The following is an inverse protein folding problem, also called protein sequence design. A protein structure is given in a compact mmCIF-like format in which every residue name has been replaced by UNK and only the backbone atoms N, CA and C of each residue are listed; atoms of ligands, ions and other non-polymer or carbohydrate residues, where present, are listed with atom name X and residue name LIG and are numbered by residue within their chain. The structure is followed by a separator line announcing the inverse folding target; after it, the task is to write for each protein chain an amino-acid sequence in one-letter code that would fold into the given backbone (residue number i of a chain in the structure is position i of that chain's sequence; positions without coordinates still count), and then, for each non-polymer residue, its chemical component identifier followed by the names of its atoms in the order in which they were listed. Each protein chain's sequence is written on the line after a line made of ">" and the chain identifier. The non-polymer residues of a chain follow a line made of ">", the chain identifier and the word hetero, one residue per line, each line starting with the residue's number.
data_IF_841325501421
#
_entry.id   IF_841325501421
#
_cell.length_a   1.000
_cell.length_b   1.000
_cell.length_c   1.000
_cell.angle_alpha   90.00
_cell.angle_beta   90.00
_cell.angle_gamma   90.00
#
_symmetry.space_group_name_H-M   'P 1'
#
loop_
_entity.id
_entity.type
_entity.pdbx_description
1 polymer ?
#
# COMPACT_ATOMS: atom_id res chain seq x y z
N UNK A 1 52.97 -32.53 -14.73
CA UNK A 1 51.87 -32.85 -14.54
C UNK A 1 50.60 -33.26 -16.06
N UNK A 2 50.31 -34.56 -16.46
CA UNK A 2 49.19 -34.83 -17.07
C UNK A 2 48.04 -34.79 -17.28
N UNK A 3 46.83 -33.34 -17.81
CA UNK A 3 45.79 -32.94 -17.15
C UNK A 3 45.08 -33.94 -17.67
N UNK A 4 44.28 -34.71 -17.09
CA UNK A 4 43.12 -35.55 -17.37
C UNK A 4 42.46 -35.05 -17.65
N UNK A 5 41.99 -35.62 -19.26
CA UNK A 5 40.67 -35.43 -20.00
C UNK A 5 39.58 -35.69 -19.47
N UNK A 6 39.43 -36.66 -18.75
CA UNK A 6 38.12 -36.55 -17.93
C UNK A 6 37.85 -35.46 -17.24
N UNK A 7 38.45 -34.84 -16.69
CA UNK A 7 38.53 -33.83 -15.58
C UNK A 7 38.36 -32.42 -15.97
N UNK A 8 38.96 -32.30 -17.50
CA UNK A 8 38.68 -31.14 -18.06
C UNK A 8 37.13 -30.89 -18.64
N UNK A 9 36.45 -32.29 -19.03
CA UNK A 9 35.54 -31.87 -19.56
C UNK A 9 34.17 -31.44 -18.20
N UNK A 10 34.50 -32.75 -17.18
CA UNK A 10 34.07 -32.47 -16.23
C UNK A 10 34.05 -30.95 -15.64
N UNK A 11 34.74 -29.69 -15.52
CA UNK A 11 34.94 -28.78 -15.37
C UNK A 11 34.02 -27.80 -16.41
N UNK A 12 34.01 -28.39 -17.72
CA UNK A 12 33.46 -27.71 -18.71
C UNK A 12 32.22 -27.96 -18.67
N UNK A 13 30.95 -28.97 -18.18
CA UNK A 13 29.93 -29.15 -17.67
C UNK A 13 29.53 -28.33 -16.48
N UNK A 14 30.60 -28.28 -15.41
CA UNK A 14 29.77 -28.04 -14.22
C UNK A 14 30.07 -26.06 -14.51
N UNK A 15 30.79 -25.74 -15.22
CA UNK A 15 30.77 -24.68 -16.16
C UNK A 15 29.70 -24.05 -16.73
N UNK A 16 29.12 -25.33 -17.70
CA UNK A 16 27.87 -24.46 -18.93
C UNK A 16 26.69 -25.09 -17.60
N UNK A 17 26.63 -25.59 -17.12
CA UNK A 17 25.36 -25.57 -16.12
C UNK A 17 25.76 -24.53 -15.86
N UNK A 18 26.40 -24.30 -14.74
CA UNK A 18 26.57 -23.11 -13.50
C UNK A 18 25.92 -21.63 -14.86
N UNK A 19 26.58 -21.58 -15.95
CA UNK A 19 26.29 -20.30 -17.01
C UNK A 19 24.33 -20.99 -17.62
N UNK A 20 23.88 -21.71 -17.65
CA UNK A 20 22.68 -22.01 -18.06
C UNK A 20 21.60 -21.82 -17.05
N UNK A 21 22.17 -22.07 -15.37
CA UNK A 21 21.38 -21.68 -14.24
C UNK A 21 21.33 -19.89 -13.80
N UNK A 22 22.89 -19.29 -13.84
CA UNK A 22 22.70 -18.04 -14.15
C UNK A 22 22.10 -17.32 -14.90
N UNK A 23 21.59 -18.02 -16.50
CA UNK A 23 20.76 -17.40 -17.79
C UNK A 23 19.57 -17.83 -17.42
N UNK A 24 18.64 -18.66 -16.69
CA UNK A 24 17.79 -18.89 -16.27
C UNK A 24 17.05 -17.45 -15.21
N UNK A 25 18.41 -17.60 -13.96
CA UNK A 25 17.78 -16.43 -13.31
C UNK A 25 17.87 -15.26 -13.75
N UNK A 26 18.39 -14.77 -15.35
CA UNK A 26 17.95 -13.81 -15.52
C UNK A 26 16.87 -13.55 -16.76
N UNK A 27 16.52 -14.43 -16.66
CA UNK A 27 14.88 -14.33 -17.95
C UNK A 27 14.71 -12.93 -17.08
N UNK A 28 14.02 -11.97 -17.43
CA UNK A 28 13.12 -10.85 -16.61
C UNK A 28 11.51 -12.12 -16.75
N UNK A 29 11.18 -12.05 -15.94
CA UNK A 29 9.52 -12.50 -15.33
C UNK A 29 9.07 -11.38 -16.32
N UNK A 30 8.55 -11.89 -17.63
CA UNK A 30 7.68 -10.91 -18.60
C UNK A 30 6.40 -10.55 -17.67
N UNK A 31 6.35 -9.55 -17.02
CA UNK A 31 5.42 -9.16 -16.14
C UNK A 31 3.92 -9.16 -17.09
N UNK A 32 3.03 -9.91 -16.60
CA UNK A 32 1.63 -9.80 -17.45
C UNK A 32 1.27 -8.15 -17.47
N UNK A 33 1.66 -7.35 -16.40
CA UNK A 33 0.40 -6.03 -16.38
C UNK A 33 2.08 -5.28 -16.65
N UNK A 34 2.17 -4.06 -17.22
CA UNK A 34 2.79 -2.40 -16.82
C UNK A 34 2.71 -2.36 -15.79
N UNK A 35 3.69 -2.54 -14.62
CA UNK A 35 3.36 -1.90 -13.61
C UNK A 35 2.95 -0.80 -12.96
N UNK A 36 2.92 0.37 -14.20
CA UNK A 36 2.92 1.68 -13.96
C UNK A 36 1.19 2.23 -14.22
N UNK A 37 1.04 0.80 -15.06
CA UNK A 37 -0.78 0.84 -15.78
C UNK A 37 -1.17 -0.24 -15.88
N UNK A 38 -0.85 -0.83 -14.84
CA UNK A 38 -1.78 -2.25 -14.70
C UNK A 38 -2.97 -2.45 -14.97
N UNK A 39 -3.79 -2.08 -14.11
CA UNK A 39 -5.48 -1.87 -14.49
C UNK A 39 -5.44 -1.36 -15.80
N UNK A 40 -4.37 -1.34 -16.76
CA UNK A 40 -5.15 -0.93 -18.25
C UNK A 40 -5.43 -2.41 -18.68
N UNK A 41 -4.60 -3.52 -18.43
CA UNK A 41 -5.26 -4.62 -19.62
C UNK A 41 -6.03 -5.23 -18.65
N UNK A 42 -7.27 -5.12 -17.36
CA UNK A 42 -8.04 -5.31 -17.10
C UNK A 42 -9.42 -4.53 -17.89
N UNK A 43 -10.32 -5.40 -17.79
CA UNK A 43 -11.63 -5.38 -18.17
C UNK A 43 -12.31 -4.11 -17.56
N UNK A 44 -12.94 -3.31 -17.97
CA UNK A 44 -14.03 -2.14 -17.88
C UNK A 44 -15.05 -2.80 -16.84
N UNK A 45 -15.53 -4.09 -16.96
CA UNK A 45 -16.46 -4.78 -15.81
C UNK A 45 -15.97 -5.71 -14.89
N UNK A 46 -14.73 -5.05 -14.78
CA UNK A 46 -13.73 -5.76 -13.24
C UNK A 46 -14.56 -5.41 -12.28
N UNK A 47 -15.14 -5.98 -11.31
CA UNK A 47 -15.80 -5.90 -9.92
C UNK A 47 -14.73 -5.51 -8.92
N UNK A 48 -14.97 -3.83 -8.29
CA UNK A 48 -13.32 -3.45 -7.56
C UNK A 48 -13.45 -4.42 -6.40
N UNK A 49 -14.41 -4.71 -5.80
CA UNK A 49 -14.45 -5.63 -4.73
C UNK A 49 -13.48 -6.90 -4.98
N UNK A 50 -13.17 -7.30 -5.86
CA UNK A 50 -13.08 -8.65 -6.39
C UNK A 50 -11.36 -8.42 -6.84
N UNK A 51 -10.52 -7.29 -6.68
CA UNK A 51 -9.64 -6.92 -7.36
C UNK A 51 -8.61 -7.24 -5.67
N UNK A 52 -7.20 -7.08 -6.48
CA UNK A 52 -6.16 -6.98 -5.19
C UNK A 52 -5.35 -6.29 -5.24
N UNK A 53 -5.50 -5.28 -4.82
CA UNK A 53 -4.84 -4.09 -5.21
C UNK A 53 -3.98 -3.36 -4.09
N UNK A 54 -2.65 -3.12 -4.23
CA UNK A 54 -1.44 -3.12 -3.60
C UNK A 54 -1.32 -1.18 -2.46
N UNK A 55 -1.32 -1.26 -1.50
CA UNK A 55 -1.56 -0.19 -0.64
C UNK A 55 -0.40 -0.19 0.06
N UNK A 56 -0.24 0.85 0.87
CA UNK A 56 1.14 1.04 1.73
C UNK A 56 0.58 2.12 2.80
N UNK A 57 1.24 1.63 4.47
CA UNK A 57 0.43 2.00 5.32
C UNK A 57 1.39 3.77 5.69
N UNK A 58 1.15 4.56 6.02
CA UNK A 58 2.04 5.94 6.50
C UNK A 58 2.72 5.99 5.23
N UNK A 59 1.97 5.97 3.93
CA UNK A 59 2.25 6.21 3.01
C UNK A 59 3.55 7.63 2.09
N UNK A 60 3.68 8.29 2.95
CA UNK A 60 4.89 9.73 3.10
C UNK A 60 5.71 9.78 3.77
N UNK A 61 5.24 9.01 5.36
CA UNK A 61 6.32 8.71 6.23
C UNK A 61 7.91 7.54 5.77
N UNK A 62 8.36 8.55 5.39
CA UNK A 62 9.75 8.05 4.41
C UNK A 62 10.87 8.53 5.15
N UNK A 63 10.66 9.43 6.31
CA UNK A 63 11.44 10.16 7.09
C UNK A 63 12.22 8.85 8.38
N UNK A 64 12.81 8.70 9.12
CA UNK A 64 13.10 8.35 10.49
C UNK A 64 13.74 9.53 11.61
N UNK A 65 13.30 9.21 12.92
CA UNK A 65 14.18 10.17 13.68
C UNK A 65 15.36 9.22 14.46
N UNK A 66 16.61 9.71 14.65
CA UNK A 66 17.33 8.88 15.09
C UNK A 66 17.67 7.16 14.12
N UNK A 67 17.23 7.17 12.71
CA UNK A 67 17.26 5.68 12.20
C UNK A 67 16.43 4.88 12.47
N UNK A 68 15.29 4.94 13.31
CA UNK A 68 14.80 4.18 13.98
C UNK A 68 12.81 4.20 14.00
N UNK A 69 12.72 5.58 14.32
CA UNK A 69 11.25 5.85 14.49
C UNK A 69 10.59 6.73 13.37
N UNK A 70 9.49 6.45 12.82
CA UNK A 70 8.94 7.37 12.57
C UNK A 70 8.42 7.15 10.84
N UNK A 71 9.31 5.94 9.93
CA UNK A 71 9.39 5.88 8.82
C UNK A 71 8.62 4.33 8.79
N UNK A 72 8.07 4.53 7.79
CA UNK A 72 7.35 3.35 7.48
C UNK A 72 7.59 2.82 5.54
N UNK A 73 7.87 3.67 4.77
CA UNK A 73 8.38 3.63 3.63
C UNK A 73 9.50 3.82 3.21
N UNK A 74 10.10 3.35 2.58
CA UNK A 74 11.61 3.64 1.63
C UNK A 74 11.43 4.67 0.15
N UNK A 75 10.26 4.54 -0.34
CA UNK A 75 10.08 5.04 -1.49
C UNK A 75 9.24 6.74 -0.99
N UNK A 76 9.43 7.66 -2.00
CA UNK A 76 8.69 8.26 -2.50
C UNK A 76 6.67 7.78 -2.56
N UNK A 77 6.26 8.65 -2.51
CA UNK A 77 4.41 8.46 -3.09
C UNK A 77 4.67 8.04 -4.57
N UNK A 78 5.52 9.22 -5.81
CA UNK A 78 5.47 9.11 -6.95
C UNK A 78 5.99 7.72 -7.30
N UNK A 79 7.17 6.88 -6.70
CA UNK A 79 7.66 5.59 -6.59
C UNK A 79 7.22 4.34 -6.68
N UNK A 80 6.07 4.67 -5.50
CA UNK A 80 5.01 3.83 -5.02
C UNK A 80 3.84 3.85 -6.09
N UNK A 81 3.28 4.62 -6.60
CA UNK A 81 2.63 4.41 -7.58
C UNK A 81 3.33 3.77 -8.72
N UNK A 82 4.44 4.43 -9.34
CA UNK A 82 5.12 3.94 -10.63
C UNK A 82 5.10 2.25 -10.62
N UNK A 83 5.22 1.59 -9.02
CA UNK A 83 5.80 0.35 -8.73
C UNK A 83 4.06 -0.32 -8.63
N UNK A 84 2.46 0.31 -8.64
CA UNK A 84 1.81 -0.63 -8.64
C UNK A 84 1.02 -0.22 -7.54
N UNK A 85 1.64 0.68 -7.02
CA UNK A 85 0.39 1.13 -5.41
C UNK A 85 -0.74 1.78 -5.64
N UNK A 86 -1.95 1.59 -5.17
CA UNK A 86 -3.41 2.41 -5.86
C UNK A 86 -4.10 2.50 -4.42
N UNK A 87 -3.45 2.47 -3.21
CA UNK A 87 -4.06 2.73 -2.31
C UNK A 87 -2.88 3.39 -1.51
N UNK A 88 -2.97 4.47 -0.71
CA UNK A 88 -2.35 5.37 0.22
C UNK A 88 -2.86 5.61 1.38
N UNK A 89 -2.36 5.25 2.42
CA UNK A 89 -2.57 6.17 3.73
C UNK A 89 -1.99 7.25 4.09
N UNK A 90 -2.21 8.61 3.70
CA UNK A 90 -2.08 9.67 3.92
C UNK A 90 -2.44 10.15 5.46
N UNK A 91 -1.52 10.24 6.17
CA UNK A 91 -1.34 11.01 8.07
C UNK A 91 -1.21 12.81 7.78
N UNK A 92 -2.08 12.98 8.72
CA UNK A 92 -1.46 14.44 7.92
C UNK A 92 -2.01 15.73 9.70
N UNK A 93 -1.13 16.77 9.79
CA UNK A 93 -1.43 17.24 10.55
C UNK A 93 -1.29 19.05 9.81
N UNK A 94 -2.55 19.97 10.67
CA UNK A 94 -2.43 21.22 10.18
C UNK A 94 -1.85 22.17 10.78
N UNK A 95 -0.40 22.23 10.24
CA UNK A 95 0.33 23.41 11.42
C UNK A 95 0.05 25.07 10.15
N UNK A 96 0.09 26.27 11.17
CA UNK A 96 -0.10 27.15 10.39
C UNK A 96 -0.68 27.51 8.62
N UNK A 97 -1.61 27.06 9.04
CA UNK A 97 -2.80 26.48 7.84
C UNK A 97 -1.90 26.14 7.02
N UNK A 98 -1.00 25.01 6.52
CA UNK A 98 -0.41 24.04 5.80
C UNK A 98 -0.88 22.98 6.44
N UNK A 99 -1.10 21.77 5.48
CA UNK A 99 -1.47 20.33 5.74
C UNK A 99 0.11 19.60 5.56
N UNK A 100 0.70 19.50 6.29
CA UNK A 100 1.65 18.70 6.75
C UNK A 100 1.20 16.96 6.70
N UNK A 101 2.12 16.00 5.65
CA UNK A 101 2.71 14.38 6.42
C UNK A 101 3.56 14.37 7.81
N UNK A 102 2.45 13.84 8.02
CA UNK A 102 3.14 13.51 9.76
C UNK A 102 2.74 12.27 9.97
N UNK A 103 3.94 11.22 10.65
CA UNK A 103 4.23 9.88 11.54
C UNK A 103 3.79 10.30 12.96
N UNK A 104 2.53 10.28 13.68
CA UNK A 104 2.23 10.50 14.81
C UNK A 104 3.13 12.45 14.88
N UNK A 105 4.24 12.04 15.92
CA UNK A 105 4.35 13.26 15.87
C UNK A 105 5.85 14.10 15.11
N UNK A 106 6.09 12.68 14.28
CA UNK A 106 7.48 13.02 13.54
C UNK A 106 6.72 13.95 11.85
N UNK A 107 7.41 14.76 11.84
CA UNK A 107 7.30 15.94 10.46
C UNK A 107 7.91 14.99 9.37
N UNK A 108 7.53 14.94 8.72
CA UNK A 108 7.60 14.21 7.27
C UNK A 108 8.85 15.74 6.50
N UNK A 109 8.04 16.27 6.76
CA UNK A 109 8.68 17.60 6.22
C UNK A 109 8.24 17.73 4.41
N UNK A 110 7.35 17.08 4.91
CA UNK A 110 6.35 17.10 3.04
C UNK A 110 4.74 17.64 3.55
N UNK A 111 4.88 18.35 2.07
CA UNK A 111 3.23 19.30 2.12
C UNK A 111 2.56 18.13 1.16
N UNK A 112 1.14 18.18 2.36
CA UNK A 112 0.40 17.46 1.32
C UNK A 112 -0.49 18.10 0.00
N UNK A 113 -0.27 19.29 -0.15
CA UNK A 113 -1.02 20.23 -1.58
C UNK A 113 0.21 19.59 -2.93
N UNK A 114 1.72 19.32 -2.17
CA UNK A 114 2.44 18.67 -3.09
C UNK A 114 2.25 17.15 -3.57
N UNK A 115 1.97 16.50 -2.51
CA UNK A 115 1.71 15.06 -2.58
C UNK A 115 0.72 14.94 -3.62
N UNK A 116 -0.64 15.39 -3.21
CA UNK A 116 -2.03 15.54 -4.07
C UNK A 116 -1.98 15.91 -5.67
N UNK A 117 -0.80 16.98 -5.61
CA UNK A 117 -0.68 17.17 -7.22
C UNK A 117 0.11 16.42 -7.72
N UNK A 118 1.22 15.75 -7.49
CA UNK A 118 1.87 14.54 -8.05
C UNK A 118 0.99 13.57 -7.91
N UNK A 119 0.02 13.00 -7.42
CA UNK A 119 -1.25 11.63 -7.04
C UNK A 119 -2.14 12.14 -8.29
N UNK A 120 -2.52 13.32 -8.38
CA UNK A 120 -3.74 14.33 -9.37
C UNK A 120 -2.94 14.14 -10.99
N UNK A 121 -1.88 14.04 -11.02
CA UNK A 121 -0.97 14.22 -12.04
C UNK A 121 -0.75 13.16 -12.97
N UNK A 122 -0.15 11.78 -11.62
CA UNK A 122 0.05 10.49 -12.34
C UNK A 122 -1.32 10.07 -12.63
N UNK A 123 -2.52 10.31 -12.02
CA UNK A 123 -3.96 9.99 -12.67
C UNK A 123 -4.28 10.29 -13.67
N UNK A 124 -4.17 11.55 -13.80
CA UNK A 124 -4.38 12.54 -15.77
C UNK A 124 -3.63 11.35 -16.43
N UNK A 125 -2.41 11.46 -16.23
CA UNK A 125 -1.26 10.34 -17.25
C UNK A 125 -1.45 9.54 -17.55
N UNK A 126 -1.94 8.68 -16.32
CA UNK A 126 -2.38 7.31 -16.87
C UNK A 126 -4.09 6.80 -16.02
N UNK A 127 -4.77 7.69 -17.02
CA UNK A 127 -6.23 7.42 -16.85
C UNK A 127 -6.99 5.98 -17.27
N UNK A 128 -6.05 4.91 -17.10
CA UNK A 128 -6.83 3.10 -16.68
C UNK A 128 -6.65 3.33 -15.46
N UNK A 129 -6.48 3.87 -14.67
CA UNK A 129 -5.88 3.88 -13.02
C UNK A 129 -6.73 4.46 -12.71
N UNK A 130 -6.89 4.45 -11.11
CA UNK A 130 -7.86 5.15 -10.00
C UNK A 130 -6.67 4.68 -9.30
N UNK A 131 -7.13 5.61 -7.82
CA UNK A 131 -5.89 5.65 -6.41
C UNK A 131 -7.55 6.03 -5.36
N UNK A 132 -6.98 5.21 -4.55
CA UNK A 132 -7.84 5.22 -3.31
C UNK A 132 -6.77 6.14 -2.29
N UNK A 133 -7.29 7.00 -1.85
CA UNK A 133 -6.48 7.87 -0.41
C UNK A 133 -7.21 8.15 0.90
N UNK A 134 -6.67 7.30 1.89
CA UNK A 134 -7.45 7.37 3.04
C UNK A 134 -6.40 8.63 3.61
N UNK A 135 -7.50 9.34 4.33
CA UNK A 135 -6.65 10.98 4.80
C UNK A 135 -7.39 10.71 6.41
N UNK A 136 -6.21 10.54 7.60
CA UNK A 136 -6.54 10.78 8.87
C UNK A 136 -5.84 11.93 9.09
N UNK A 137 -6.38 12.85 10.45
CA UNK A 137 -5.73 13.62 11.24
C UNK A 137 -5.14 13.07 12.30
N UNK A 138 -3.54 13.21 12.44
CA UNK A 138 -2.63 12.13 12.79
C UNK A 138 -2.53 13.10 14.36
N UNK A 139 -2.29 14.25 13.62
CA UNK A 139 -2.06 14.98 15.17
C UNK A 139 -2.67 16.13 15.29
N UNK A 140 -2.85 17.02 16.23
CA UNK A 140 -3.72 18.24 16.45
C UNK A 140 -3.19 19.65 15.63
N UNK A 141 -4.11 19.87 15.31
CA UNK A 141 -4.24 21.65 14.31
C UNK A 141 -2.80 22.84 15.49
N UNK A 142 -1.98 22.50 15.19
CA UNK A 142 -1.32 23.36 15.62
C UNK A 142 -0.99 25.15 14.44
N UNK A 143 -1.10 26.43 15.34
CA UNK A 143 -1.32 28.27 15.23
C UNK A 143 -2.03 27.86 13.82
N UNK A 144 -2.83 27.39 13.24
CA UNK A 144 -4.40 27.80 12.14
C UNK A 144 -5.14 28.44 12.51
N UNK A 145 -5.43 29.10 11.36
CA UNK A 145 -6.61 29.87 11.49
C UNK A 145 -7.91 29.85 10.88
N UNK A 146 -7.41 28.48 10.17
CA UNK A 146 -8.67 27.69 9.50
C UNK A 146 -8.69 26.15 9.91
N UNK A 147 -9.79 25.63 9.87
CA UNK A 147 -10.19 24.05 10.43
C UNK A 147 -8.72 22.89 9.67
N UNK A 148 -8.91 21.98 9.98
CA UNK A 148 -8.34 20.76 8.78
C UNK A 148 -9.39 20.59 7.93
N UNK A 149 -10.72 20.01 8.38
CA UNK A 149 -11.37 20.04 7.15
C UNK A 149 -11.45 20.79 6.33
N UNK A 150 -11.59 22.27 6.59
CA UNK A 150 -12.29 23.56 5.23
C UNK A 150 -10.28 23.48 4.53
N UNK A 151 -9.40 23.09 5.14
CA UNK A 151 -7.81 23.18 4.48
C UNK A 151 -7.70 22.07 3.97
N UNK A 152 -8.54 20.66 3.72
CA UNK A 152 -8.43 19.77 3.17
C UNK A 152 -9.11 19.36 2.35
N UNK A 153 -10.30 20.36 2.18
CA UNK A 153 -11.56 20.71 0.99
C UNK A 153 -11.23 21.41 0.07
N UNK A 154 -10.30 22.58 0.67
CA UNK A 154 -9.83 23.81 -0.39
C UNK A 154 -8.71 22.91 -1.24
N UNK A 155 -7.85 21.84 -0.43
CA UNK A 155 -6.87 21.15 -1.61
C UNK A 155 -7.67 20.30 -2.07
N UNK A 156 -8.25 19.70 -2.14
CA UNK A 156 -9.01 18.75 -3.03
C UNK A 156 -9.83 19.55 -3.81
N UNK A 157 -10.32 20.69 -3.28
CA UNK A 157 -11.36 21.61 -4.91
C UNK A 157 -10.57 21.61 -5.82
N UNK A 158 -8.85 21.65 -5.79
CA UNK A 158 -7.86 22.24 -6.98
C UNK A 158 -7.90 21.17 -7.63
N UNK A 159 -8.53 20.03 -8.13
CA UNK A 159 -8.41 18.78 -8.51
C UNK A 159 -9.95 18.23 -9.48
N UNK A 160 -10.19 18.47 -10.48
CA UNK A 160 -11.47 18.00 -11.27
C UNK A 160 -11.68 16.38 -11.35
N UNK A 161 -10.71 15.10 -10.95
CA UNK A 161 -10.06 14.36 -10.76
C UNK A 161 -10.43 13.18 -9.38
N UNK A 162 -10.77 14.47 -8.48
CA UNK A 162 -11.25 14.12 -7.27
C UNK A 162 -12.65 13.38 -6.78
N UNK A 163 -13.06 12.46 -6.53
CA UNK A 163 -14.06 11.92 -6.81
C UNK A 163 -14.45 12.51 -4.91
N UNK A 164 -15.83 13.00 -4.60
CA UNK A 164 -16.25 13.39 -3.11
C UNK A 164 -17.41 12.50 -3.15
N UNK A 165 -17.61 10.76 -3.64
CA UNK A 165 -18.76 10.35 -3.72
C UNK A 165 -18.54 9.43 -2.39
N UNK A 166 -19.45 9.25 -1.78
CA UNK A 166 -19.37 8.06 -0.23
C UNK A 166 -19.14 6.75 -0.57
N UNK A 167 -18.91 6.62 -1.77
CA UNK A 167 -19.18 4.80 -2.29
C UNK A 167 -18.36 5.05 -3.51
N UNK A 168 -17.51 3.82 -3.64
CA UNK A 168 -16.76 3.13 -4.67
C UNK A 168 -17.81 3.01 -5.65
N UNK A 169 -17.62 3.18 -7.26
CA UNK A 169 -18.55 2.54 -8.17
C UNK A 169 -18.02 1.14 -7.94
N UNK A 170 -19.25 0.41 -8.88
CA UNK A 170 -18.78 -1.02 -8.99
C UNK A 170 -18.19 -1.48 -9.78
N UNK A 171 -17.67 -0.96 -10.96
CA UNK A 171 -16.71 -1.82 -11.68
C UNK A 171 -15.76 -0.85 -12.00
N UNK A 172 -14.54 -1.57 -12.55
CA UNK A 172 -13.14 -0.97 -12.83
C UNK A 172 -13.48 0.35 -13.84
N UNK A 173 -13.96 -0.02 -14.54
CA UNK A 173 -14.35 1.05 -15.64
C UNK A 173 -15.09 2.44 -15.29
N UNK A 174 -16.11 2.02 -14.78
CA UNK A 174 -16.54 3.43 -13.98
C UNK A 174 -15.35 4.31 -12.77
N UNK A 175 -14.23 3.41 -12.36
CA UNK A 175 -13.68 4.34 -11.69
C UNK A 175 -12.66 4.74 -12.00
N UNK A 176 -11.95 4.45 -13.62
CA UNK A 176 -10.97 4.63 -14.03
C UNK A 176 -10.54 6.65 -14.00
N UNK A 177 -9.47 6.84 -14.28
CA UNK A 177 -9.03 8.42 -14.23
C UNK A 177 -9.64 9.25 -12.45
N UNK A 178 -10.41 8.73 -11.58
CA UNK A 178 -10.54 9.03 -10.48
C UNK A 178 -9.15 8.69 -9.17
N UNK A 179 -9.19 9.98 -8.48
CA UNK A 179 -9.18 9.72 -6.94
C UNK A 179 -10.50 9.12 -5.72
N UNK A 180 -10.01 8.69 -5.18
CA UNK A 180 -11.31 7.89 -4.09
C UNK A 180 -11.05 8.51 -2.77
N UNK A 181 -11.62 9.16 -2.11
CA UNK A 181 -11.48 9.74 -0.56
C UNK A 181 -11.76 8.26 0.21
N UNK A 182 -11.16 7.96 1.22
CA UNK A 182 -11.12 7.26 2.49
C UNK A 182 -11.44 7.97 3.67
N UNK A 183 -12.28 8.42 3.73
CA UNK A 183 -12.64 9.61 4.92
C UNK A 183 -12.42 9.46 6.47
N UNK A 184 -11.24 9.22 6.70
CA UNK A 184 -10.94 9.36 8.65
C UNK A 184 -10.62 10.34 9.60
N UNK A 185 -10.86 11.46 8.72
CA UNK A 185 -11.15 12.70 9.71
C UNK A 185 -12.01 13.56 9.86
N UNK A 186 -13.52 13.43 9.47
CA UNK A 186 -14.47 14.17 9.67
C UNK A 186 -16.15 13.59 9.54
N UNK A 187 -17.05 13.78 9.88
CA UNK A 187 -17.99 13.18 10.27
C UNK A 187 -19.05 13.97 8.92
N UNK A 188 -18.32 14.51 8.37
CA UNK A 188 -19.15 15.54 7.08
C UNK A 188 -19.40 14.09 6.11
N UNK A 189 -20.52 14.40 5.39
CA UNK A 189 -19.98 13.30 4.06
C UNK A 189 -19.97 14.02 2.88
N UNK A 190 -18.33 13.16 2.93
CA UNK A 190 -17.25 13.46 2.11
C UNK A 190 -16.85 12.25 1.81
N UNK A 191 -16.64 11.66 0.54
CA UNK A 191 -15.90 10.30 0.13
C UNK A 191 -16.62 9.08 1.44
N UNK A 192 -15.80 8.07 0.95
CA UNK A 192 -16.10 6.66 1.27
C UNK A 192 -16.23 7.09 3.45
N UNK A 193 -17.16 6.78 3.99
CA UNK A 193 -16.91 7.13 5.26
C UNK A 193 -16.56 6.31 6.12
N UNK A 194 -15.40 6.75 6.91
CA UNK A 194 -14.84 5.68 8.07
C UNK A 194 -13.79 6.28 9.08
N UNK A 195 -14.87 8.03 9.46
CA UNK A 195 -14.35 8.54 10.78
C UNK A 195 -14.51 7.78 11.77
N UNK A 196 -16.20 7.49 11.70
CA UNK A 196 -16.79 7.30 13.01
C UNK A 196 -16.58 5.45 13.00
N UNK A 197 -16.67 4.57 13.85
CA UNK A 197 -15.79 3.00 14.09
C UNK A 197 -14.71 2.73 13.75
N UNK A 198 -13.96 3.67 13.22
CA UNK A 198 -12.59 2.84 13.10
C UNK A 198 -12.26 2.23 14.43
N UNK A 199 -12.09 1.10 14.75
CA UNK A 199 -11.54 0.35 16.01
C UNK A 199 -10.27 0.53 16.11
N UNK A 200 -9.66 0.35 17.29
CA UNK A 200 -8.29 0.11 17.56
C UNK A 200 -7.65 -0.73 17.60
N UNK A 201 -6.82 -1.29 17.11
CA UNK A 201 -6.19 -2.76 16.63
C UNK A 201 -6.85 -4.24 16.98
N UNK A 202 -7.15 -4.05 15.96
CA UNK A 202 -8.73 -5.08 15.74
C UNK A 202 -9.08 -5.62 14.50
N UNK A 203 -9.72 -6.18 13.97
CA UNK A 203 -10.74 -6.25 12.96
C UNK A 203 -12.20 -6.50 12.81
N UNK A 204 -12.33 -5.38 11.89
CA UNK A 204 -14.15 -4.93 11.95
C UNK A 204 -14.52 -4.78 10.80
N UNK A 205 -15.95 -4.45 10.99
CA UNK A 205 -17.12 -4.02 9.94
C UNK A 205 -17.30 -3.07 10.09
N UNK A 206 -16.99 -1.85 9.08
CA UNK A 206 -17.31 -0.51 9.28
C UNK A 206 -18.14 0.02 7.82
N UNK A 207 -19.19 0.06 7.81
CA UNK A 207 -20.40 0.30 6.51
C UNK A 207 -20.44 -0.76 5.12
N UNK A 208 -19.34 -0.69 4.21
CA UNK A 208 -19.56 -0.84 3.43
C UNK A 208 -17.81 -1.38 2.89
N UNK A 209 -17.16 -1.58 4.49
CA UNK A 209 -15.76 -2.02 4.11
C UNK A 209 -15.70 -3.10 5.59
N UNK A 210 -14.52 -3.94 5.09
CA UNK A 210 -14.17 -4.89 6.45
C UNK A 210 -12.52 -4.26 6.26
N UNK A 211 -12.50 -4.22 7.66
CA UNK A 211 -11.09 -3.54 7.95
C UNK A 211 -10.30 -4.82 9.48
N UNK A 212 -9.02 -5.21 8.52
CA UNK A 212 -7.94 -5.84 9.38
C UNK A 212 -6.71 -4.95 10.01
N UNK A 213 -6.89 -4.52 10.97
CA UNK A 213 -5.75 -3.35 11.19
C UNK A 213 -5.80 -3.46 12.42
N UNK A 214 -5.28 -4.77 13.24
CA UNK A 214 -4.58 -4.92 14.58
C UNK A 214 -3.22 -5.00 14.65
N UNK A 215 -2.43 -3.94 14.96
CA UNK A 215 -1.15 -3.43 14.85
C UNK A 215 0.04 -3.54 16.00
N UNK A 216 -0.80 -3.62 17.12
CA UNK A 216 -0.15 -3.84 18.58
C UNK A 216 -0.18 -5.44 18.25
N UNK A 217 0.71 -5.88 18.86
CA UNK A 217 0.75 -7.48 18.88
C UNK A 217 1.97 -8.08 19.95
N UNK A 218 1.76 -9.33 20.18
CA UNK A 218 2.65 -10.11 21.69
C UNK A 218 4.12 -10.71 20.39
N UNK A 219 3.27 -11.03 19.04
CA UNK A 219 4.22 -11.83 17.84
C UNK A 219 4.10 -11.57 16.83
N UNK A 220 4.84 -11.72 15.62
CA UNK A 220 4.87 -11.26 14.18
C UNK A 220 3.63 -12.51 13.78
N UNK A 221 3.35 -13.89 14.04
CA UNK A 221 2.92 -15.33 13.72
C UNK A 221 1.37 -14.55 13.62
N UNK A 222 1.03 -13.67 14.97
CA UNK A 222 -0.46 -13.50 15.11
C UNK A 222 -0.65 -12.81 13.61
N UNK A 223 0.45 -11.72 13.56
CA UNK A 223 -0.23 -10.77 12.36
C UNK A 223 0.09 -11.56 11.09
N UNK A 224 0.47 -12.46 10.97
CA UNK A 224 0.22 -13.70 9.73
C UNK A 224 -0.87 -14.06 9.69
N UNK A 225 -1.23 -14.44 10.80
CA UNK A 225 -2.41 -15.46 10.89
C UNK A 225 -3.63 -14.36 10.22
N UNK A 226 -3.81 -13.33 11.22
CA UNK A 226 -4.96 -12.00 10.77
C UNK A 226 -4.79 -11.85 9.05
N UNK A 227 -3.50 -11.63 8.46
CA UNK A 227 -3.38 -11.57 6.79
C UNK A 227 -3.87 -12.70 6.67
N UNK A 228 -4.02 -13.91 6.80
CA UNK A 228 -4.59 -14.98 5.97
C UNK A 228 -5.69 -14.98 6.39
N UNK A 229 -6.62 -15.07 7.65
CA UNK A 229 -8.07 -14.77 7.62
C UNK A 229 -8.33 -13.74 7.11
N UNK A 230 -7.92 -12.53 7.11
CA UNK A 230 -8.05 -11.74 6.01
C UNK A 230 -8.63 -11.96 4.41
N UNK A 231 -7.65 -12.73 3.84
CA UNK A 231 -7.36 -13.40 2.58
C UNK A 231 -8.99 -14.19 2.75
N UNK A 232 -8.49 -15.17 3.12
CA UNK A 232 -9.87 -15.99 2.96
C UNK A 232 -11.54 -15.22 3.57
N UNK A 233 -10.95 -14.44 4.02
CA UNK A 233 -12.48 -13.49 4.41
C UNK A 233 -12.82 -12.79 3.00
N UNK A 234 -12.18 -12.55 2.05
CA UNK A 234 -12.00 -11.48 1.27
C UNK A 234 -12.71 -12.25 -0.12
N UNK A 235 -12.56 -13.71 0.01
CA UNK A 235 -13.14 -14.94 -0.90
C UNK A 235 -14.08 -14.71 -1.29
N UNK A 236 -14.83 -14.11 -0.49
CA UNK A 236 -16.86 -14.01 -0.38
C UNK A 236 -17.17 -13.23 0.27
N UNK A 237 -15.93 -11.77 0.31
CA UNK A 237 -16.93 -10.79 0.75
C UNK A 237 -17.12 -10.11 -0.27
N UNK A 238 -18.29 -8.61 -0.39
CA UNK A 238 -19.12 -8.48 -1.17
C UNK A 238 -18.87 -6.64 -0.67
N UNK A 239 -17.90 -6.52 0.31
CA UNK A 239 -16.95 -5.45 0.55
C UNK A 239 -15.80 -4.99 0.11
N UNK A 240 -15.44 -4.00 0.26
CA UNK A 240 -14.27 -3.53 0.00
C UNK A 240 -13.15 -3.78 1.28
N UNK A 241 -12.15 -5.10 1.07
CA UNK A 241 -11.54 -5.27 2.42
C UNK A 241 -10.03 -4.77 2.28
N UNK A 242 -9.65 -3.86 3.32
CA UNK A 242 -8.17 -3.63 3.88
C UNK A 242 -7.99 -4.46 5.08
N UNK A 243 -6.78 -4.71 4.61
CA UNK A 243 -5.84 -5.97 5.44
C UNK A 243 -4.43 -5.23 5.28
N UNK A 244 -3.87 -4.40 6.90
CA UNK A 244 -2.88 -3.66 6.73
C UNK A 244 -2.15 -5.12 7.44
N UNK A 245 -0.72 -4.55 6.95
CA UNK A 245 -0.02 -6.01 7.33
C UNK A 245 1.02 -5.28 8.59
N UNK A 246 0.82 -3.79 8.52
CA UNK A 246 1.86 -3.32 9.63
C UNK A 246 1.60 -3.31 11.08
N UNK A 247 2.79 -3.93 11.54
CA UNK A 247 2.46 -3.91 13.35
C UNK A 247 4.11 -3.09 13.78
N UNK A 248 3.87 -3.24 15.38
CA UNK A 248 4.71 -3.39 16.18
C UNK A 248 4.43 -4.36 17.07
N UNK A 249 5.62 -4.81 18.21
CA UNK A 249 5.21 -5.74 18.67
C UNK A 249 5.98 -5.38 20.52
N UNK A 250 4.81 -4.96 20.99
CA UNK A 250 4.52 -4.43 22.22
C UNK A 250 5.56 -5.01 23.70
N UNK A 251 5.83 -6.18 23.40
CA UNK A 251 6.58 -6.99 24.88
C UNK A 251 7.79 -7.53 23.85
N UNK A 252 8.32 -6.12 23.53
CA UNK A 252 9.70 -6.51 22.76
C UNK A 252 10.70 -5.55 23.10
N UNK A 253 11.96 -5.97 23.63
CA UNK A 253 13.23 -5.16 24.12
C UNK A 253 14.68 -5.89 23.22
N UNK A 254 15.24 -4.86 22.27
CA UNK A 254 14.47 -3.35 22.26
C UNK A 254 13.69 -3.16 21.68
N UNK A 255 12.51 -2.23 21.51
CA UNK A 255 11.03 -2.31 21.15
C UNK A 255 11.10 -2.08 19.31
N UNK A 256 10.51 -2.95 18.59
CA UNK A 256 9.99 -2.86 17.68
C UNK A 256 9.77 -1.90 16.91
N UNK A 257 10.49 -1.36 15.46
CA UNK A 257 9.96 -0.35 14.91
C UNK A 257 9.02 -0.98 13.35
N UNK A 258 8.40 -0.29 12.75
CA UNK A 258 7.94 -0.81 11.77
C UNK A 258 8.50 -1.60 10.56
N UNK A 259 9.66 -1.04 10.40
CA UNK A 259 10.99 -2.21 9.56
C UNK A 259 11.08 -3.22 10.32
N UNK A 260 11.19 -3.84 11.75
CA UNK A 260 11.58 -5.19 11.83
C UNK A 260 10.88 -6.18 11.70
N UNK A 261 9.16 -6.16 11.88
CA UNK A 261 8.04 -6.62 11.30
C UNK A 261 8.18 -6.80 10.25
N UNK A 262 8.17 -5.89 9.20
CA UNK A 262 8.03 -5.65 7.91
C UNK A 262 8.62 -6.40 7.66
N UNK A 263 10.13 -6.45 7.72
CA UNK A 263 11.01 -7.49 6.66
C UNK A 263 10.69 -8.78 6.50
N UNK A 264 10.52 -9.06 7.61
CA UNK A 264 9.74 -11.04 8.52
C UNK A 264 8.21 -10.80 7.59
N UNK A 265 7.48 -10.46 7.47
CA UNK A 265 6.19 -10.17 7.20
C UNK A 265 6.09 -10.21 5.44
N UNK A 266 7.08 -8.98 5.03
CA UNK A 266 7.11 -9.05 3.20
C UNK A 266 7.92 -9.75 2.69
N UNK A 267 8.40 -10.53 3.15
CA UNK A 267 9.03 -11.87 2.42
C UNK A 267 8.12 -13.09 2.54
N UNK A 268 7.17 -13.19 3.79
CA UNK A 268 6.54 -14.45 3.97
C UNK A 268 5.52 -13.97 3.08
N UNK A 269 4.98 -12.90 3.13
CA UNK A 269 3.33 -12.36 2.22
C UNK A 269 4.13 -12.65 0.78
N UNK A 270 4.80 -12.64 0.15
CA UNK A 270 5.46 -12.49 -1.57
C UNK A 270 5.43 -14.28 -1.34
N UNK A 271 6.09 -15.12 -0.10
CA UNK A 271 5.88 -16.88 -0.70
C UNK A 271 4.15 -17.16 -0.57
N UNK A 272 3.41 -16.50 0.18
CA UNK A 272 2.03 -16.75 0.38
C UNK A 272 1.30 -16.24 -0.82
N UNK A 273 1.13 -15.11 -1.02
CA UNK A 273 0.55 -14.57 -2.38
C UNK A 273 0.86 -15.57 -3.35
N UNK A 274 1.71 -16.05 -3.92
CA UNK A 274 2.34 -17.03 -5.29
C UNK A 274 1.94 -18.47 -4.94
N UNK A 275 0.84 -18.11 -3.82
CA UNK A 275 0.38 -20.02 -3.62
C UNK A 275 -1.01 -19.71 -3.71
N UNK A 276 -2.20 -18.60 -3.63
CA UNK A 276 -3.32 -17.89 -3.96
C UNK A 276 -2.95 -17.61 -5.81
N UNK A 277 -4.46 -18.05 -6.25
CA UNK A 277 -5.19 -17.91 -7.42
C UNK A 277 -6.75 -16.54 -7.38
N UNK A 278 -6.61 -15.99 -6.14
CA UNK A 278 -8.07 -15.46 -5.62
C UNK A 278 -7.32 -13.96 -5.27
N UNK A 279 -8.68 -13.42 -4.99
CA UNK A 279 -8.54 -11.95 -4.77
C UNK A 279 -8.15 -11.71 -3.02
N UNK A 280 -7.37 -10.91 -2.55
CA UNK A 280 -7.18 -10.40 -1.64
C UNK A 280 -7.66 -9.17 -1.13
N UNK A 281 -8.11 -8.61 -1.79
CA UNK A 281 -8.67 -7.35 -1.26
C UNK A 281 -7.55 -5.91 -1.45
N UNK A 282 -7.42 -5.49 -0.92
CA UNK A 282 -6.37 -4.01 -0.60
C UNK A 282 -5.36 -4.72 0.73
N UNK A 283 -4.09 -4.86 -0.19
CA UNK A 283 -3.24 -5.43 1.26
C UNK A 283 -2.59 -4.16 1.07
N UNK A 284 -2.26 -3.41 2.16
CA UNK A 284 -1.69 -2.47 2.83
C UNK A 284 -0.52 -2.48 3.95
N UNK A 285 0.78 -2.18 3.01
CA UNK A 285 1.89 -2.80 3.53
C UNK A 285 3.13 -1.82 4.15
N UNK A 286 3.92 -2.02 4.72
CA UNK A 286 5.03 -1.50 5.37
C UNK A 286 6.05 -1.78 4.14
N UNK A 287 6.87 -0.59 4.24
CA UNK A 287 8.19 -1.13 2.69
C UNK A 287 8.15 -1.65 1.81
N UNK A 288 6.72 -0.76 1.37
CA UNK A 288 6.43 -1.83 -0.32
C UNK A 288 7.68 -1.98 -1.08
N UNK A 289 7.94 -3.41 -1.44
CA UNK A 289 8.95 -3.05 -2.95
C UNK A 289 8.01 -3.23 -4.10
N UNK A 290 8.98 -3.20 -5.15
CA UNK A 290 8.30 -3.60 -6.90
C UNK A 290 7.61 -4.79 -6.45
N UNK A 291 8.37 -5.85 -6.04
CA UNK A 291 8.29 -7.25 -5.81
C UNK A 291 6.93 -8.09 -5.25
N UNK A 292 6.63 -6.99 -4.06
CA UNK A 292 5.22 -7.26 -3.00
C UNK A 292 4.24 -6.61 -3.98
N UNK A 293 4.49 -5.33 -4.28
CA UNK A 293 3.53 -5.01 -5.14
C UNK A 293 2.57 -5.55 -6.68
N UNK A 294 4.18 -6.27 -7.10
CA UNK A 294 3.53 -6.79 -8.34
C UNK A 294 2.88 -8.41 -7.65
N UNK A 295 3.57 -9.03 -6.81
CA UNK A 295 3.13 -10.47 -6.30
C UNK A 295 1.38 -10.22 -6.04
N UNK A 296 1.02 -8.56 -5.16
CA UNK A 296 -0.34 -8.48 -4.64
C UNK A 296 -1.36 -8.08 -6.52
N UNK A 297 -0.85 -7.78 -7.24
CA UNK A 297 -1.97 -6.70 -8.58
C UNK A 297 -1.62 -7.87 -9.44
N UNK A 298 -0.58 -9.23 -9.80
CA UNK A 298 -0.71 -10.32 -10.57
C UNK A 298 -1.64 -11.19 -10.04
N UNK A 299 -2.42 -11.16 -9.03
CA UNK A 299 -3.60 -12.19 -8.86
C UNK A 299 -4.77 -11.70 -9.57
N UNK A 300 -4.86 -10.80 -9.87
CA UNK A 300 -5.99 -10.21 -11.01
C UNK A 300 -6.21 -10.68 -12.13
#
# INVERSE_FOLDING_TARGET
>A
MKINKKMIIWFSIVTIVAVLLTLIAIVPINSKYDKKIWMKDLGDSTIITDMSIPGTHDSGATRSIFDVAGKCQDMSIVNQLNIGVRFLDIRLQLVKDELRIVHSFVDQKLLFNKVLKDISEFVKENNSEFIIISIKEDADSKKSKVTFYDKVIEEFSKYDNISFDDTLPTTLGEARGKIYILNRFTSNDIGIKAYHGWEDSTSFHLNSLYVQDNYCLDNVDIKKQDILNTFDYSLTANKLVLNFTSCYLENSFPPTYAATPAKDINKWLIEEINKKDKKLGIVIVDFITEELASAIYMVN
#
